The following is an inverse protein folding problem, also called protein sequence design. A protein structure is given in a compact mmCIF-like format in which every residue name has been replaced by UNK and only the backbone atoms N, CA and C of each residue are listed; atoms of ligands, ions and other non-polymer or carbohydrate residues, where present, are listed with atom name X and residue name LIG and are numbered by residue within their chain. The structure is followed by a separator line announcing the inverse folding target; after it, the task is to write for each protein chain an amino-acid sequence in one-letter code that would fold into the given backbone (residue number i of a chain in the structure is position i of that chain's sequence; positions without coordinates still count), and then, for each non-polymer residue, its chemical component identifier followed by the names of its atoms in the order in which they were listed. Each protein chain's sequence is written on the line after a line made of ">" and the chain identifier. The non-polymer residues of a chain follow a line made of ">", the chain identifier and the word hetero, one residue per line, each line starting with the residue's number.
data_IF_745121500004
#
_entry.id   IF_745121500004
#
_cell.length_a   1.000
_cell.length_b   1.000
_cell.length_c   1.000
_cell.angle_alpha   90.00
_cell.angle_beta   90.00
_cell.angle_gamma   90.00
#
_symmetry.space_group_name_H-M   'P 1'
#
loop_
_entity.id
_entity.type
_entity.pdbx_description
1 polymer ?
#
# COMPACT_ATOMS: atom_id res chain seq x y z
N UNK A 1 -2.38 6.22 2.87
CA UNK A 1 -3.65 6.37 3.28
C UNK A 1 -3.62 6.80 5.19
N UNK A 2 -4.46 6.71 5.62
CA UNK A 2 -4.70 6.89 7.10
C UNK A 2 -4.58 5.53 7.91
N UNK A 3 -3.98 4.85 7.73
CA UNK A 3 -3.69 3.18 8.13
C UNK A 3 -4.81 2.90 9.30
N UNK A 4 -6.09 3.21 8.71
CA UNK A 4 -7.49 2.11 9.26
C UNK A 4 -7.06 0.92 9.24
N UNK A 5 -7.94 -0.16 10.01
CA UNK A 5 -8.07 -1.30 10.01
C UNK A 5 -9.47 -1.11 9.23
N UNK A 6 -10.03 -2.21 8.61
CA UNK A 6 -10.93 -2.60 7.81
C UNK A 6 -12.37 -2.45 8.82
N UNK A 7 -12.41 -2.68 10.63
CA UNK A 7 -13.10 -2.23 11.55
C UNK A 7 -13.13 -0.95 11.56
N UNK A 8 -12.38 0.07 11.61
CA UNK A 8 -12.69 1.51 11.85
C UNK A 8 -12.99 2.43 10.84
N UNK A 9 -12.94 1.36 9.51
CA UNK A 9 -13.10 2.05 8.48
C UNK A 9 -14.96 1.61 8.30
N UNK A 10 -15.58 0.48 8.43
CA UNK A 10 -17.04 0.38 9.26
C UNK A 10 -17.78 1.31 9.67
N UNK A 11 -16.94 1.04 10.81
CA UNK A 11 -17.25 1.99 12.56
C UNK A 11 -17.53 3.53 12.02
N UNK A 12 -16.48 3.86 10.90
CA UNK A 12 -16.51 5.75 10.39
C UNK A 12 -17.54 5.92 9.11
N UNK A 13 -17.65 4.69 8.40
CA UNK A 13 -19.14 4.66 7.65
C UNK A 13 -20.34 4.42 7.80
N UNK A 14 -20.42 3.95 9.35
CA UNK A 14 -21.67 3.54 9.96
C UNK A 14 -22.15 5.50 10.83
N UNK A 15 -20.92 6.02 10.99
CA UNK A 15 -21.28 7.29 11.82
C UNK A 15 -21.58 8.13 11.14
N UNK A 16 -20.75 8.29 10.15
CA UNK A 16 -20.77 9.81 8.95
C UNK A 16 -21.99 9.37 7.86
N UNK A 17 -22.66 7.94 7.38
CA UNK A 17 -23.52 7.61 6.24
C UNK A 17 -24.74 6.65 7.11
N UNK A 18 -24.82 6.33 8.27
CA UNK A 18 -25.55 5.60 8.91
C UNK A 18 -25.71 3.61 7.75
N UNK A 19 -24.72 3.96 6.94
CA UNK A 19 -24.69 2.92 6.60
C UNK A 19 -23.68 1.10 6.60
N UNK A 20 -24.23 0.25 7.07
CA UNK A 20 -23.86 -0.95 7.12
C UNK A 20 -23.17 -1.33 6.31
N UNK A 21 -21.80 -1.37 6.39
CA UNK A 21 -20.93 -2.34 5.49
C UNK A 21 -20.12 -3.22 6.20
N UNK A 22 -19.82 -4.37 5.00
CA UNK A 22 -18.98 -5.35 5.73
C UNK A 22 -17.38 -4.83 5.60
N UNK A 23 -16.55 -5.35 6.56
CA UNK A 23 -15.04 -5.73 6.41
C UNK A 23 -14.81 -6.18 5.07
N UNK A 24 -15.51 -7.01 4.85
CA UNK A 24 -15.33 -8.29 3.51
C UNK A 24 -15.51 -7.19 2.41
N UNK A 25 -16.63 -5.80 2.53
CA UNK A 25 -17.03 -5.21 1.13
C UNK A 25 -15.43 -4.48 1.09
N UNK A 26 -14.98 -3.79 2.83
CA UNK A 26 -14.18 -2.53 2.45
C UNK A 26 -12.77 -3.76 1.92
N UNK A 27 -12.54 -5.04 2.63
CA UNK A 27 -11.40 -5.64 2.02
C UNK A 27 -11.27 -5.81 0.14
N UNK A 28 -12.86 -6.39 -0.42
CA UNK A 28 -12.89 -6.45 -2.06
C UNK A 28 -13.00 -4.95 -2.36
N UNK A 29 -13.01 -3.58 -2.27
CA UNK A 29 -12.65 -2.77 -2.88
C UNK A 29 -11.86 -2.09 -2.85
N UNK A 30 -10.92 -2.22 -1.65
CA UNK A 30 -9.00 -2.38 -1.97
C UNK A 30 -8.75 -3.20 -3.23
N UNK A 31 -8.98 -4.59 -3.21
CA UNK A 31 -8.35 -5.07 -3.83
C UNK A 31 -8.73 -4.95 -5.44
N UNK A 32 -9.57 -3.57 -5.54
CA UNK A 32 -10.13 -3.00 -6.89
C UNK A 32 -8.49 -2.48 -7.70
N UNK A 33 -7.76 -1.85 -6.49
CA UNK A 33 -6.54 -1.27 -7.07
C UNK A 33 -5.19 -2.07 -7.26
N UNK A 34 -5.60 -3.09 -6.96
CA UNK A 34 -4.19 -4.07 -7.57
C UNK A 34 -3.95 -4.01 -9.31
N UNK A 35 -5.01 -3.99 -10.09
CA UNK A 35 -4.40 -3.34 -11.23
C UNK A 35 -3.93 -2.00 -11.63
N UNK A 36 -4.10 -1.32 -10.50
CA UNK A 36 -3.45 -0.06 -10.69
C UNK A 36 -1.94 -0.28 -9.94
N UNK A 37 -2.04 -0.78 -9.09
CA UNK A 37 -0.37 -0.81 -8.87
C UNK A 37 0.34 -1.53 -9.44
N UNK A 38 -0.35 -3.04 -10.18
CA UNK A 38 0.64 -3.88 -10.95
C UNK A 38 1.04 -2.73 -12.48
N UNK A 39 -0.09 -1.74 -12.72
CA UNK A 39 0.81 -0.76 -13.77
C UNK A 39 1.81 0.15 -13.54
N UNK A 40 1.02 0.73 -11.91
CA UNK A 40 2.40 1.60 -11.42
C UNK A 40 3.35 0.86 -10.82
N UNK A 41 3.84 -0.01 -10.94
CA UNK A 41 5.06 -0.77 -11.01
C UNK A 41 5.65 -1.06 -11.98
N UNK A 42 5.01 -1.15 -13.35
CA UNK A 42 5.47 -1.62 -14.32
C UNK A 42 5.86 -0.33 -15.01
N UNK A 43 5.64 0.89 -15.06
CA UNK A 43 5.24 2.33 -15.42
C UNK A 43 7.07 2.24 -16.24
N UNK A 44 7.21 3.16 -17.03
CA UNK A 44 8.52 3.41 -17.42
C UNK A 44 9.62 4.53 -16.48
N UNK A 45 10.55 4.00 -16.30
CA UNK A 45 11.58 5.11 -15.22
C UNK A 45 12.07 6.32 -16.27
N UNK A 46 12.92 6.88 -15.32
CA UNK A 46 13.58 7.80 -15.97
C UNK A 46 15.06 7.02 -16.63
N UNK A 47 15.73 7.52 -17.24
CA UNK A 47 17.43 6.58 -17.27
C UNK A 47 18.13 7.09 -16.44
N UNK A 48 17.75 7.98 -15.67
CA UNK A 48 18.82 8.68 -14.70
C UNK A 48 18.59 9.09 -13.40
N UNK A 49 18.78 8.85 -12.23
CA UNK A 49 18.83 9.43 -11.34
C UNK A 49 19.73 9.33 -9.90
N UNK A 50 20.32 10.93 -9.95
CA UNK A 50 21.73 11.37 -9.39
C UNK A 50 21.57 10.62 -7.75
N UNK A 51 20.17 10.59 -7.21
CA UNK A 51 20.31 10.45 -5.88
C UNK A 51 19.16 9.30 -5.75
N UNK A 52 19.66 8.16 -4.85
CA UNK A 52 18.56 7.15 -4.68
C UNK A 52 18.71 6.49 -3.08
N UNK A 53 17.81 6.40 -2.84
CA UNK A 53 17.40 5.89 -1.60
C UNK A 53 17.12 4.93 -1.43
N UNK A 54 18.15 3.89 -0.27
CA UNK A 54 17.37 2.20 0.06
C UNK A 54 16.78 2.03 0.96
N UNK A 55 15.37 2.23 1.59
CA UNK A 55 15.11 1.61 2.84
C UNK A 55 14.65 0.46 2.75
N UNK A 56 14.30 -0.39 4.15
CA UNK A 56 14.16 -1.30 4.16
C UNK A 56 12.92 -1.38 5.87
N UNK A 57 12.03 -2.21 5.54
CA UNK A 57 10.98 -2.11 6.46
C UNK A 57 10.99 -3.43 6.67
N UNK A 58 10.76 -4.01 8.42
CA UNK A 58 10.74 -5.61 8.38
C UNK A 58 9.13 -5.59 9.06
N UNK A 59 8.13 -6.21 8.63
CA UNK A 59 6.95 -6.32 9.27
C UNK A 59 6.30 -8.23 8.83
N UNK A 60 5.57 -8.45 10.06
CA UNK A 60 5.10 -9.89 10.38
C UNK A 60 4.00 -9.90 9.29
N UNK A 61 4.24 -10.54 8.75
CA UNK A 61 3.09 -11.00 7.61
C UNK A 61 2.96 -12.67 8.11
N UNK A 62 1.56 -13.21 8.06
CA UNK A 62 1.54 -14.67 8.00
C UNK A 62 1.47 -15.56 6.36
N UNK A 63 2.82 -16.07 6.49
CA UNK A 63 2.54 -16.71 5.70
C UNK A 63 2.83 -18.16 5.90
N UNK A 64 1.79 -19.48 5.02
CA UNK A 64 1.55 -20.65 4.83
C UNK A 64 1.54 -21.32 6.31
N UNK A 65 0.73 -20.28 6.75
CA UNK A 65 -0.45 -20.47 8.26
C UNK A 65 0.41 -19.93 9.24
N UNK A 66 2.03 -19.79 9.28
CA UNK A 66 2.93 -19.30 10.38
C UNK A 66 2.87 -17.56 9.96
N UNK A 67 3.42 -16.91 11.28
CA UNK A 67 3.80 -15.33 11.14
C UNK A 67 5.02 -15.26 11.17
N UNK A 68 5.95 -14.90 10.22
CA UNK A 68 6.80 -15.03 9.74
C UNK A 68 7.66 -13.00 9.64
N UNK A 69 8.81 -12.70 9.90
CA UNK A 69 9.23 -11.75 9.71
C UNK A 69 9.93 -11.59 8.17
N UNK A 70 9.08 -10.84 7.50
CA UNK A 70 9.45 -10.31 5.97
C UNK A 70 10.00 -8.92 5.99
N UNK A 71 11.18 -8.72 5.07
CA UNK A 71 11.64 -7.79 4.55
C UNK A 71 11.00 -6.62 3.47
N UNK A 72 10.74 -5.63 3.27
CA UNK A 72 10.24 -4.72 2.65
C UNK A 72 11.11 -4.02 2.34
N UNK A 73 11.46 -3.98 0.60
CA UNK A 73 12.45 -2.96 0.01
C UNK A 73 11.96 -1.74 -0.55
N UNK A 74 12.34 -0.51 0.11
CA UNK A 74 11.77 1.04 -1.20
C UNK A 74 13.13 1.61 -1.86
N UNK A 75 12.76 1.61 -2.71
CA UNK A 75 13.84 2.38 -3.77
C UNK A 75 12.98 3.97 -4.01
N UNK A 76 14.01 4.80 -3.74
CA UNK A 76 13.62 5.78 -4.49
C UNK A 76 14.22 6.95 -4.58
N UNK A 77 14.20 7.09 -5.80
CA UNK A 77 15.02 8.31 -6.93
C UNK A 77 14.63 9.51 -7.20
N UNK A 78 15.71 10.43 -6.82
CA UNK A 78 15.35 11.55 -7.40
C UNK A 78 15.65 11.58 -8.67
N UNK A 79 15.18 12.35 -9.33
CA UNK A 79 15.43 12.67 -10.98
C UNK A 79 16.09 14.12 -11.28
N UNK A 80 16.62 14.36 -12.16
CA UNK A 80 17.07 15.43 -12.92
C UNK A 80 16.78 16.77 -12.30
N UNK A 81 14.98 17.02 -12.26
CA UNK A 81 14.33 18.32 -11.84
C UNK A 81 14.42 18.11 -10.25
N UNK A 82 14.98 17.31 -9.49
CA UNK A 82 14.90 17.30 -8.33
C UNK A 82 13.48 16.93 -7.45
N UNK A 83 13.02 16.14 -8.48
CA UNK A 83 11.77 15.53 -7.57
C UNK A 83 11.91 13.89 -6.98
N UNK A 84 11.39 13.57 -6.25
CA UNK A 84 11.10 12.17 -5.62
C UNK A 84 10.33 11.29 -6.27
#
# INVERSE_FOLDING_TARGET
>A
AKGLSTREIVETFKEMYDADVSPTLISKVTDRVLEQITQWQSRPLDPIYPIVYLDCIVIKIRDNMRVINKAIYLALGVNMDGKK
#
